data_IF_383741222730
#
_entry.id   IF_383741222730
#
_cell.length_a   1.000
_cell.length_b   1.000
_cell.length_c   1.000
_cell.angle_alpha   90.00
_cell.angle_beta   90.00
_cell.angle_gamma   90.00
#
_symmetry.space_group_name_H-M   'P 1'
#
loop_
_entity.id
_entity.type
_entity.pdbx_description
1 polymer ?
#
# COMPACT_ATOMS: atom_id res chain seq x y z
N UNK A 1 26.64 39.50 -3.12
CA UNK A 1 26.51 39.21 -2.12
C UNK A 1 25.57 38.06 -2.55
N UNK A 2 25.85 36.94 -2.56
CA UNK A 2 25.37 35.82 -2.61
C UNK A 2 24.73 35.15 -1.44
N UNK A 3 22.94 35.15 -1.57
CA UNK A 3 22.28 34.97 -0.97
C UNK A 3 22.10 34.32 0.25
N UNK A 4 22.74 33.93 1.64
CA UNK A 4 22.80 32.59 2.43
C UNK A 4 21.86 31.48 2.75
N UNK A 5 20.74 32.22 1.98
CA UNK A 5 19.39 31.21 1.93
C UNK A 5 19.40 29.74 1.71
N UNK A 6 20.28 29.36 0.97
CA UNK A 6 20.29 27.87 -0.30
C UNK A 6 21.09 27.11 0.75
N UNK A 7 21.98 27.53 1.99
CA UNK A 7 23.27 26.41 2.40
C UNK A 7 21.80 25.53 3.00
N UNK A 8 21.58 24.16 2.10
CA UNK A 8 21.12 22.46 2.80
C UNK A 8 21.72 22.61 3.95
N UNK A 9 20.83 22.50 5.01
CA UNK A 9 21.28 22.15 6.77
C UNK A 9 21.25 20.86 6.85
N UNK A 10 22.81 20.27 6.60
CA UNK A 10 22.75 19.08 6.60
C UNK A 10 21.95 18.49 7.68
N UNK A 11 22.75 19.06 9.07
CA UNK A 11 22.14 18.62 10.19
C UNK A 11 20.38 18.29 10.38
N UNK A 12 19.46 18.86 9.72
CA UNK A 12 17.87 19.16 9.28
C UNK A 12 17.74 17.97 8.64
N UNK A 13 18.18 17.89 7.03
CA UNK A 13 17.99 16.80 5.97
C UNK A 13 18.32 15.25 6.57
N UNK A 14 19.51 15.09 7.40
CA UNK A 14 19.74 13.66 8.16
C UNK A 14 18.83 13.63 9.23
N UNK A 15 18.62 14.46 10.00
CA UNK A 15 17.43 14.75 11.13
C UNK A 15 15.77 14.27 10.22
N UNK A 16 15.47 14.40 9.23
CA UNK A 16 14.49 14.08 8.33
C UNK A 16 14.99 12.65 7.99
N UNK A 17 15.59 12.41 7.62
CA UNK A 17 15.64 10.32 6.98
C UNK A 17 15.49 10.04 7.90
N UNK A 18 16.30 10.51 9.16
CA UNK A 18 16.21 9.21 10.17
C UNK A 18 14.72 9.33 10.60
N UNK A 19 13.65 10.42 10.45
CA UNK A 19 12.57 10.54 11.21
C UNK A 19 11.82 9.66 10.73
N UNK A 20 11.86 10.20 9.12
CA UNK A 20 11.07 8.94 7.83
C UNK A 20 11.25 7.61 8.35
N UNK A 21 13.17 7.00 8.70
CA UNK A 21 13.18 6.07 8.63
C UNK A 21 12.30 5.32 9.48
N UNK A 22 12.45 5.66 10.91
CA UNK A 22 11.37 5.31 11.60
C UNK A 22 10.30 5.32 11.67
N UNK A 23 9.58 5.90 11.18
CA UNK A 23 8.22 5.98 11.22
C UNK A 23 7.86 5.26 9.66
N UNK A 24 8.19 4.92 9.14
CA UNK A 24 8.37 4.05 7.78
C UNK A 24 9.29 2.47 8.25
N UNK A 25 9.98 2.17 9.26
CA UNK A 25 10.26 1.17 9.64
C UNK A 25 9.40 -0.20 10.04
N UNK A 26 8.54 -0.10 10.15
CA UNK A 26 7.11 -0.84 10.21
C UNK A 26 7.13 -2.20 9.36
N UNK A 27 7.05 -1.23 8.02
CA UNK A 27 6.88 -1.91 6.85
C UNK A 27 8.22 -2.74 6.57
N UNK A 28 9.09 -3.39 7.72
CA UNK A 28 10.12 -4.19 7.40
C UNK A 28 9.29 -5.67 8.31
N UNK A 29 8.14 -5.64 8.68
CA UNK A 29 7.39 -6.30 9.33
C UNK A 29 6.15 -6.69 8.84
N UNK A 30 5.23 -5.54 8.50
CA UNK A 30 3.53 -5.60 8.02
C UNK A 30 3.97 -6.36 6.59
N UNK A 31 4.94 -5.75 5.93
CA UNK A 31 5.00 -6.16 4.27
C UNK A 31 4.85 -7.33 3.99
N UNK A 32 6.19 -7.32 4.51
CA UNK A 32 6.38 -8.87 4.51
C UNK A 32 5.63 -10.15 4.82
N UNK A 33 4.40 -10.17 5.84
CA UNK A 33 3.77 -10.78 6.44
C UNK A 33 2.03 -11.13 5.63
N UNK A 34 2.13 -9.77 5.09
CA UNK A 34 0.92 -10.08 3.82
C UNK A 34 1.70 -10.48 2.52
N UNK A 35 3.13 -10.00 2.13
CA UNK A 35 3.44 -11.22 1.21
C UNK A 35 3.39 -12.83 1.52
N UNK A 36 3.42 -13.39 2.99
CA UNK A 36 3.45 -14.43 2.84
C UNK A 36 1.90 -14.72 2.66
N UNK A 37 1.12 -14.18 3.15
CA UNK A 37 -0.46 -14.47 2.62
C UNK A 37 -0.79 -14.86 1.38
N UNK A 38 -0.15 -14.35 0.56
CA UNK A 38 0.31 -14.95 -1.51
C UNK A 38 1.02 -15.78 -1.15
N UNK A 39 1.99 -16.61 -0.23
CA UNK A 39 2.59 -17.94 -0.92
C UNK A 39 3.99 -17.12 -0.70
N UNK A 40 4.33 -16.32 -0.82
CA UNK A 40 5.68 -15.70 -0.65
C UNK A 40 6.88 -15.93 0.36
N UNK A 41 7.45 -16.86 0.34
CA UNK A 41 8.16 -17.39 1.90
C UNK A 41 8.77 -16.11 2.52
N UNK A 42 8.58 -16.01 4.16
CA UNK A 42 8.90 -14.98 4.83
C UNK A 42 10.37 -14.36 4.49
N UNK A 43 11.48 -14.58 4.53
CA UNK A 43 12.74 -14.58 4.45
C UNK A 43 12.49 -13.85 2.87
N UNK A 44 12.59 -14.44 1.89
CA UNK A 44 11.98 -13.80 0.67
C UNK A 44 11.39 -12.60 0.58
N UNK A 45 10.32 -12.42 1.21
CA UNK A 45 10.24 -11.34 1.18
C UNK A 45 10.32 -10.25 2.03
N UNK A 46 10.83 -10.60 3.20
CA UNK A 46 11.62 -9.79 4.04
C UNK A 46 12.76 -8.99 3.04
N UNK A 47 13.65 -9.48 2.48
CA UNK A 47 15.11 -9.34 1.41
C UNK A 47 14.42 -8.25 0.04
N UNK A 48 13.49 -9.03 -0.30
CA UNK A 48 12.65 -8.37 -1.41
C UNK A 48 12.32 -6.80 -0.89
N UNK A 49 11.63 -6.44 0.48
CA UNK A 49 11.49 -5.23 1.03
C UNK A 49 11.94 -4.37 1.13
N UNK A 50 13.36 -5.03 1.69
CA UNK A 50 14.70 -3.96 1.84
C UNK A 50 15.50 -4.04 0.67
N UNK A 51 15.37 -4.63 -0.40
CA UNK A 51 15.87 -4.04 -1.54
C UNK A 51 15.69 -3.60 -2.45
N UNK A 52 13.79 -3.53 -2.18
CA UNK A 52 13.31 -2.55 -3.47
C UNK A 52 13.16 -1.44 -2.89
N UNK A 53 12.84 -1.26 -0.98
CA UNK A 53 12.82 0.28 -0.36
C UNK A 53 14.45 1.24 -0.83
N UNK A 54 15.28 -0.04 -0.77
CA UNK A 54 16.78 0.73 -0.88
C UNK A 54 16.56 1.10 -2.20
N UNK A 55 16.54 0.16 -3.67
CA UNK A 55 16.55 0.94 -4.58
C UNK A 55 15.78 1.89 -4.86
N UNK A 56 14.49 2.15 -4.59
CA UNK A 56 13.69 3.26 -4.66
C UNK A 56 14.34 4.68 -3.69
N UNK A 57 14.48 4.64 -2.74
CA UNK A 57 14.97 5.50 -1.78
C UNK A 57 16.35 6.28 -2.33
N UNK A 58 16.94 5.30 -3.18
CA UNK A 58 18.40 5.65 -4.09
C UNK A 58 18.18 6.18 -5.28
N UNK A 59 16.90 5.50 -5.69
CA UNK A 59 16.64 5.64 -7.07
C UNK A 59 15.96 7.30 -7.15
N UNK A 60 15.32 7.66 -5.88
CA UNK A 60 14.57 8.87 -5.28
C UNK A 60 15.70 10.10 -5.08
N UNK A 61 16.26 9.27 -4.14
CA UNK A 61 17.89 10.28 -3.61
C UNK A 61 18.89 10.88 -4.95
N UNK A 62 18.97 10.46 -5.82
CA UNK A 62 20.12 10.33 -6.85
C UNK A 62 19.49 11.00 -8.06
N UNK A 63 18.46 10.29 -8.62
CA UNK A 63 17.41 10.60 -9.58
C UNK A 63 16.63 11.97 -9.64
N UNK A 64 15.35 12.10 -8.94
CA UNK A 64 14.53 12.81 -8.42
C UNK A 64 15.16 14.24 -7.47
N UNK A 65 16.42 14.00 -6.34
CA UNK A 65 16.77 14.86 -5.40
C UNK A 65 15.13 15.27 -4.79
N UNK A 66 13.90 14.76 -4.48
CA UNK A 66 13.44 15.13 -3.63
C UNK A 66 13.01 13.48 -2.50
N UNK A 67 12.33 14.83 -1.38
CA UNK A 67 12.50 14.20 0.15
C UNK A 67 11.03 13.17 0.56
N UNK A 68 10.90 12.32 -0.82
CA UNK A 68 10.04 11.34 -0.99
C UNK A 68 10.61 9.73 -0.75
N UNK A 69 10.43 9.00 0.20
CA UNK A 69 10.37 7.52 0.25
C UNK A 69 9.86 7.01 -0.85
N UNK A 70 10.13 5.79 -1.40
CA UNK A 70 9.87 5.09 -2.02
C UNK A 70 9.87 3.74 -1.59
N UNK A 71 8.49 2.96 -1.12
CA UNK A 71 8.48 2.02 -0.03
C UNK A 71 7.65 0.97 -0.63
N UNK A 72 7.32 0.00 -0.40
CA UNK A 72 5.75 -1.30 -0.84
C UNK A 72 5.23 -0.46 -0.25
N UNK A 73 4.15 0.32 -0.93
CA UNK A 73 2.64 0.55 -0.19
C UNK A 73 1.83 -0.47 0.34
N UNK A 74 1.76 -0.36 1.54
CA UNK A 74 0.25 -1.03 2.50
C UNK A 74 -1.23 -1.28 1.43
N UNK A 75 -1.71 -0.18 1.01
CA UNK A 75 -2.54 -0.71 -0.05
C UNK A 75 -2.40 -1.66 -1.04
N UNK A 76 -1.53 -0.92 -1.97
CA UNK A 76 -0.93 -1.90 -2.99
C UNK A 76 -0.67 -3.42 -2.68
N UNK A 77 0.06 -3.75 -1.60
CA UNK A 77 0.47 -4.52 -0.72
C UNK A 77 -0.49 -5.74 -0.55
N UNK A 78 -1.57 -5.05 -0.28
CA UNK A 78 -3.06 -5.77 -0.07
C UNK A 78 -3.36 -5.89 -1.14
N UNK A 79 -3.72 -5.33 -1.93
CA UNK A 79 -4.17 -5.40 -3.39
C UNK A 79 -3.52 -6.52 -3.66
N UNK A 80 -2.33 -6.79 -3.99
CA UNK A 80 -1.67 -7.54 -4.47
C UNK A 80 -1.89 -9.01 -4.18
N UNK A 81 -1.54 -8.93 -2.09
CA UNK A 81 -1.63 -10.59 -1.60
C UNK A 81 -2.93 -10.96 -1.62
N UNK A 82 -4.04 -9.98 -1.23
CA UNK A 82 -5.73 -10.33 -1.18
C UNK A 82 -6.58 -10.45 -2.53
N UNK A 83 -5.93 -9.52 -3.44
CA UNK A 83 -7.00 -9.29 -4.77
C UNK A 83 -6.34 -10.21 -5.53
N UNK A 84 -4.85 -10.20 -6.34
CA UNK A 84 -4.31 -11.06 -7.06
C UNK A 84 -4.00 -11.92 -7.36
N UNK A 85 -3.70 -12.31 -6.07
CA UNK A 85 -3.58 -14.17 -5.63
C UNK A 85 -4.91 -14.34 -5.01
N UNK A 86 -5.22 -14.42 -4.14
CA UNK A 86 -6.51 -14.52 -3.31
C UNK A 86 -7.39 -14.82 -4.11
N UNK A 87 -7.91 -13.85 -4.39
CA UNK A 87 -9.17 -13.56 -5.08
C UNK A 87 -9.33 -13.56 -7.01
N UNK A 88 -8.30 -13.37 -7.28
CA UNK A 88 -8.50 -13.37 -9.00
C UNK A 88 -7.53 -15.02 -9.17
N UNK A 89 -7.13 -15.35 -8.42
CA UNK A 89 -6.39 -16.84 -8.30
C UNK A 89 -4.55 -16.89 -9.04
N UNK A 90 -4.53 -15.71 -9.25
CA UNK A 90 -2.54 -15.61 -10.02
C UNK A 90 -1.71 -16.01 -9.19
N UNK A 91 -0.84 -17.28 -9.28
CA UNK A 91 0.64 -17.36 -8.65
C UNK A 91 1.07 -16.16 -8.29
N UNK A 92 1.79 -16.17 -6.96
CA UNK A 92 2.42 -15.04 -6.81
C UNK A 92 3.86 -14.35 -7.89
N UNK A 93 4.02 -15.22 -8.71
CA UNK A 93 5.00 -15.04 -9.74
C UNK A 93 3.86 -14.45 -11.09
N UNK A 94 2.85 -14.73 -11.57
CA UNK A 94 2.00 -14.08 -12.30
C UNK A 94 1.95 -12.64 -11.63
N UNK A 95 1.63 -12.49 -10.31
CA UNK A 95 1.40 -11.32 -9.58
C UNK A 95 2.79 -10.49 -9.86
N UNK A 96 3.88 -10.74 -9.48
CA UNK A 96 4.79 -10.29 -9.87
C UNK A 96 5.78 -9.29 -11.54
N UNK A 97 4.86 -10.56 -12.63
CA UNK A 97 4.79 -10.19 -13.91
C UNK A 97 3.82 -8.62 -13.94
N UNK A 98 2.73 -8.92 -13.53
CA UNK A 98 1.57 -8.20 -13.39
C UNK A 98 1.89 -6.37 -12.67
N UNK A 99 3.03 -6.37 -11.66
CA UNK A 99 3.89 -5.25 -11.02
C UNK A 99 4.30 -4.92 -12.48
N UNK A 100 5.10 -5.83 -12.61
CA UNK A 100 6.10 -5.01 -13.67
C UNK A 100 5.62 -4.44 -15.14
N UNK A 101 4.65 -5.08 -15.54
CA UNK A 101 3.53 -4.60 -16.60
C UNK A 101 3.25 -3.38 -16.50
N UNK A 102 2.27 -3.27 -15.07
CA UNK A 102 1.65 -2.27 -14.47
C UNK A 102 3.18 -1.19 -14.14
N UNK A 103 3.93 -1.07 -13.93
CA UNK A 103 5.17 -0.48 -13.86
C UNK A 103 5.47 0.13 -15.15
N UNK A 104 5.92 -0.57 -15.77
CA UNK A 104 5.91 0.33 -17.59
C UNK A 104 4.75 1.16 -18.07
N UNK A 105 3.47 0.53 -17.94
CA UNK A 105 2.77 1.11 -17.90
C UNK A 105 2.42 2.49 -17.17
N UNK A 106 2.62 2.52 -16.05
CA UNK A 106 3.15 3.38 -15.41
C UNK A 106 3.96 4.53 -15.51
N UNK A 107 5.17 3.91 -15.96
CA UNK A 107 6.25 4.69 -16.96
C UNK A 107 5.97 5.56 -17.72
N UNK A 108 5.20 4.48 -18.84
CA UNK A 108 4.76 5.34 -19.84
C UNK A 108 3.72 6.59 -19.74
N UNK A 109 2.65 6.53 -18.82
CA UNK A 109 1.95 7.39 -18.48
C UNK A 109 2.49 9.08 -17.79
N UNK A 110 3.88 8.41 -16.91
CA UNK A 110 4.31 9.42 -16.26
C UNK A 110 5.82 9.73 -17.35
N UNK A 111 5.94 9.67 -18.37
CA UNK A 111 6.75 9.98 -19.58
C UNK A 111 6.08 10.68 -20.21
N UNK A 112 4.78 10.76 -20.46
CA UNK A 112 3.87 11.72 -21.41
C UNK A 112 2.70 12.14 -20.62
N UNK A 113 1.79 12.69 -21.16
CA UNK A 113 0.87 13.84 -20.59
C UNK A 113 -0.23 13.09 -20.60
N UNK A 114 -0.23 11.94 -20.42
CA UNK A 114 -1.60 10.81 -20.35
C UNK A 114 -1.53 10.88 -19.17
N UNK A 115 -0.38 10.31 -18.16
CA UNK A 115 -0.57 10.32 -17.14
C UNK A 115 -1.78 11.34 -15.87
N UNK A 116 -1.23 12.61 -16.27
CA UNK A 116 -2.05 14.02 -15.75
C UNK A 116 -3.63 13.56 -16.35
N UNK A 117 -3.58 13.26 -17.72
CA UNK A 117 -4.95 13.70 -18.20
C UNK A 117 -5.95 12.60 -17.84
N UNK A 118 -5.12 11.39 -17.41
CA UNK A 118 -6.02 10.19 -16.53
C UNK A 118 -5.99 10.48 -15.09
N UNK A 119 -5.40 11.25 -14.92
CA UNK A 119 -5.55 11.63 -13.01
C UNK A 119 -6.43 12.52 -12.76
N UNK A 120 -6.86 13.91 -14.08
CA UNK A 120 -7.77 14.65 -13.97
C UNK A 120 -9.18 14.52 -14.68
N UNK A 121 -9.05 13.40 -15.44
CA UNK A 121 -10.40 12.21 -16.04
C UNK A 121 -10.82 11.89 -14.76
N UNK A 122 -10.44 11.35 -13.44
CA UNK A 122 -10.92 10.53 -13.04
C UNK A 122 -11.23 11.25 -11.73
N UNK A 123 -12.66 11.31 -11.68
CA UNK A 123 -13.46 12.13 -10.05
C UNK A 123 -12.56 11.84 -8.67
N UNK A 124 -12.74 13.25 -8.53
CA UNK A 124 -12.09 13.40 -7.00
C UNK A 124 -12.68 12.43 -5.75
N UNK A 125 -14.14 11.76 -5.86
CA UNK A 125 -15.04 11.26 -5.64
C UNK A 125 -14.49 9.89 -5.12
N UNK A 126 -14.33 9.43 -6.65
CA UNK A 126 -13.83 7.83 -6.59
C UNK A 126 -12.52 7.38 -6.12
N UNK A 127 -11.52 8.62 -6.56
CA UNK A 127 -10.10 8.40 -5.77
C UNK A 127 -10.03 8.09 -4.34
N UNK A 128 -10.67 9.10 -3.88
CA UNK A 128 -11.29 9.17 -2.11
C UNK A 128 -11.60 7.94 -1.84
N UNK A 129 -12.62 7.25 -2.25
CA UNK A 129 -13.77 5.99 -2.35
C UNK A 129 -12.76 5.04 -2.34
N UNK A 130 -11.62 4.78 -2.96
CA UNK A 130 -10.84 3.86 -3.23
C UNK A 130 -9.72 3.86 -1.70
N UNK A 131 -9.16 5.05 -1.65
CA UNK A 131 -8.30 5.02 -1.04
C UNK A 131 -9.26 4.33 0.89
N UNK A 132 -10.24 5.04 1.34
CA UNK A 132 -10.81 4.82 2.01
C UNK A 132 -11.11 3.44 2.28
N UNK A 133 -11.98 2.75 1.17
CA UNK A 133 -12.25 1.11 0.54
C UNK A 133 -11.26 0.48 1.49
N UNK A 134 -9.69 0.96 0.65
CA UNK A 134 -8.29 0.16 1.31
C UNK A 134 -8.71 0.24 2.70
N UNK A 135 -8.49 1.58 3.06
CA UNK A 135 -8.20 1.83 4.45
C UNK A 135 -9.17 0.62 5.33
N UNK A 136 -10.47 0.37 4.83
CA UNK A 136 -11.56 -0.17 5.42
C UNK A 136 -11.20 -1.63 5.72
N UNK A 137 -10.61 -1.73 4.32
CA UNK A 137 -10.03 -3.21 3.75
C UNK A 137 -8.86 -3.82 5.29
N UNK A 138 -8.01 -3.41 4.90
CA UNK A 138 -7.07 -3.37 5.79
C UNK A 138 -7.15 -3.07 7.55
N UNK A 139 -7.98 -2.46 7.76
CA UNK A 139 -8.46 -2.44 9.35
C UNK A 139 -9.42 -3.62 9.36
N UNK A 140 -9.88 -4.54 8.46
CA UNK A 140 -10.84 -5.69 8.28
C UNK A 140 -9.54 -6.90 8.69
N UNK A 141 -8.47 -7.16 7.82
CA UNK A 141 -7.52 -8.29 7.93
C UNK A 141 -6.67 -7.93 9.15
N UNK A 142 -6.62 -6.05 9.65
CA UNK A 142 -6.25 -6.30 11.28
C UNK A 142 -7.06 -6.96 12.13
N UNK A 143 -8.48 -7.15 12.06
CA UNK A 143 -9.11 -7.59 13.14
C UNK A 143 -9.58 -8.61 12.97
N UNK A 144 -9.23 -9.71 11.92
CA UNK A 144 -8.70 -11.13 11.28
C UNK A 144 -7.87 -11.85 12.32
N UNK A 145 -6.59 -10.88 11.75
CA UNK A 145 -5.04 -11.24 12.49
C UNK A 145 -5.39 -11.13 13.85
N UNK A 146 -5.86 -10.13 14.85
CA UNK A 146 -5.99 -10.12 15.96
C UNK A 146 -7.31 -11.02 16.43
N UNK A 147 -7.85 -11.62 15.74
CA UNK A 147 -9.00 -12.83 16.32
C UNK A 147 -10.11 -12.05 17.05
N UNK A 148 -10.37 -10.95 16.64
CA UNK A 148 -11.49 -9.64 17.60
C UNK A 148 -12.87 -10.30 16.57
N UNK A 149 -12.90 -10.50 15.16
CA UNK A 149 -13.78 -11.10 14.60
C UNK A 149 -13.24 -12.08 13.70
N UNK A 150 -14.17 -13.58 13.16
CA UNK A 150 -14.04 -14.62 13.18
C UNK A 150 -15.07 -14.92 12.09
N UNK A 151 -14.80 -16.17 11.02
CA UNK A 151 -16.01 -16.14 10.16
C UNK A 151 -16.97 -17.18 11.35
N UNK A 152 -18.56 -17.17 10.29
CA UNK A 152 -19.55 -17.21 11.05
C UNK A 152 -20.40 -17.72 9.98
N UNK A 153 -20.73 -19.33 9.79
CA UNK A 153 -22.19 -20.05 9.12
C UNK A 153 -23.05 -19.17 8.86
N UNK A 154 -23.80 -18.41 9.57
CA UNK A 154 -24.94 -17.59 9.58
C UNK A 154 -24.42 -16.62 9.59
N UNK A 155 -24.00 -15.83 9.92
CA UNK A 155 -23.48 -14.17 9.74
C UNK A 155 -22.46 -13.68 8.62
N UNK A 156 -21.69 -14.66 8.42
CA UNK A 156 -20.21 -14.55 7.52
C UNK A 156 -19.45 -14.25 8.65
N UNK A 157 -19.80 -12.91 9.33
CA UNK A 157 -18.77 -12.74 10.28
C UNK A 157 -19.46 -12.61 11.79
N UNK A 158 -18.48 -12.98 12.52
CA UNK A 158 -18.63 -12.38 13.96
C UNK A 158 -18.04 -11.93 15.24
N UNK A 159 -18.20 -11.86 16.15
CA UNK A 159 -17.48 -11.44 17.10
C UNK A 159 -16.37 -12.74 17.49
N UNK A 160 -14.90 -12.39 17.35
CA UNK A 160 -14.30 -13.22 17.97
C UNK A 160 -14.48 -13.86 19.61
N UNK A 161 -13.78 -14.68 20.08
CA UNK A 161 -13.68 -15.16 21.53
C UNK A 161 -12.66 -14.16 22.56
N UNK A 162 -13.03 -13.14 23.44
CA UNK A 162 -11.91 -11.89 24.34
C UNK A 162 -11.66 -13.20 25.43
N UNK A 163 -12.14 -13.91 25.72
CA UNK A 163 -11.51 -14.81 26.54
C UNK A 163 -10.42 -15.90 26.30
N UNK A 164 -9.82 -15.26 24.80
CA UNK A 164 -8.25 -16.27 24.42
C UNK A 164 -7.52 -14.95 24.67
N UNK A 165 -6.27 -15.58 24.81
CA UNK A 165 -5.27 -14.40 25.23
C UNK A 165 -4.51 -13.53 24.31
N UNK A 166 -4.88 -13.78 23.01
CA UNK A 166 -4.47 -12.62 21.28
C UNK A 166 -5.51 -11.70 21.44
N UNK A 167 -6.76 -11.91 21.55
CA UNK A 167 -7.77 -10.59 21.82
C UNK A 167 -7.36 -9.71 22.49
N UNK A 168 -6.55 -10.49 23.86
CA UNK A 168 -6.56 -9.04 24.75
C UNK A 168 -5.22 -8.63 24.46
N UNK A 169 -4.26 -8.98 24.45
CA UNK A 169 -2.72 -8.82 23.82
C UNK A 169 -3.00 -8.06 22.75
N UNK A 170 -3.75 -8.09 21.50
CA UNK A 170 -4.10 -7.27 20.57
C UNK A 170 -4.47 -5.58 20.73
N UNK A 171 -5.65 -5.67 21.84
CA UNK A 171 -6.08 -4.47 22.34
C UNK A 171 -4.96 -4.14 23.21
N UNK A 172 -4.43 -4.62 24.14
CA UNK A 172 -3.15 -3.81 25.03
C UNK A 172 -2.58 -3.10 23.91
N UNK A 173 -1.70 -3.92 23.17
CA UNK A 173 -1.18 -3.61 21.75
C UNK A 173 -1.50 -2.08 21.09
N UNK A 174 -3.08 -2.04 20.46
CA UNK A 174 -3.57 -1.11 19.67
C UNK A 174 -3.48 -0.19 20.90
N UNK A 175 -3.92 -0.14 21.96
CA UNK A 175 -4.24 0.92 22.99
C UNK A 175 -2.77 1.73 23.32
N UNK A 176 -1.71 0.89 23.79
CA UNK A 176 -0.68 1.53 23.48
C UNK A 176 -0.25 2.28 22.23
N UNK A 177 -0.13 1.47 20.95
CA UNK A 177 0.24 2.08 19.89
C UNK A 177 -0.63 3.31 19.63
N UNK A 178 -1.99 3.61 19.56
CA UNK A 178 -2.88 4.47 19.86
C UNK A 178 -2.12 5.82 20.73
N UNK A 179 -1.55 5.91 21.91
CA UNK A 179 -1.07 6.17 22.73
C UNK A 179 0.56 6.96 21.99
N UNK A 180 1.15 5.95 21.53
CA UNK A 180 2.58 6.44 21.27
C UNK A 180 2.17 7.20 20.04
N UNK A 181 1.69 6.80 19.19
CA UNK A 181 1.38 7.88 17.93
C UNK A 181 0.19 9.51 18.49
N UNK A 182 -0.90 9.39 19.04
CA UNK A 182 -1.51 10.42 19.40
C UNK A 182 -0.10 11.71 19.80
N UNK A 183 1.21 11.21 20.76
CA UNK A 183 1.90 11.42 21.40
C UNK A 183 3.15 12.09 20.42
N UNK A 184 2.68 11.54 19.06
CA UNK A 184 3.78 11.91 17.71
C UNK A 184 5.02 11.39 18.09
N UNK A 185 5.25 10.34 18.95
CA UNK A 185 6.50 9.33 19.04
C UNK A 185 6.82 8.90 17.90
N UNK A 186 8.13 9.23 17.41
CA UNK A 186 8.79 8.34 15.82
C UNK A 186 9.08 7.00 15.77
N UNK A 187 8.54 6.10 14.86
CA UNK A 187 8.27 4.77 14.90
C UNK A 187 7.56 4.25 16.08
N UNK A 188 6.51 4.90 16.33
CA UNK A 188 5.04 4.55 16.91
C UNK A 188 4.25 3.02 16.88
N UNK A 189 4.30 2.96 15.50
CA UNK A 189 3.76 1.92 14.33
C UNK A 189 4.80 0.80 15.33
N UNK A 190 6.04 0.49 14.85
CA UNK A 190 7.22 -0.25 15.44
C UNK A 190 6.95 -0.43 16.45
N UNK A 191 6.69 0.34 17.36
CA UNK A 191 6.96 0.03 18.63
C UNK A 191 5.73 -0.15 19.01
N UNK A 192 4.67 -0.21 18.55
CA UNK A 192 3.28 -1.13 18.80
C UNK A 192 3.57 -2.43 18.44
N UNK A 193 4.07 -3.32 17.63
CA UNK A 193 4.53 -4.25 16.90
C UNK A 193 5.37 -4.72 18.13
N UNK A 194 5.88 -4.61 18.32
CA UNK A 194 7.32 -5.25 19.28
C UNK A 194 7.05 -5.22 20.30
N UNK A 195 5.79 -4.08 21.59
CA UNK A 195 5.57 -4.52 22.46
C UNK A 195 4.42 -5.09 22.60
N UNK A 196 3.58 -5.20 21.45
CA UNK A 196 2.46 -6.34 21.44
C UNK A 196 3.19 -8.11 21.32
N UNK A 197 4.20 -7.97 20.42
CA UNK A 197 5.12 -9.15 20.61
C UNK A 197 5.69 -9.31 22.16
N UNK A 198 6.34 -8.21 22.85
CA UNK A 198 7.04 -8.83 24.15
C UNK A 198 5.62 -9.37 25.13
N UNK A 199 4.37 -8.78 24.92
CA UNK A 199 3.18 -8.97 25.25
C UNK A 199 2.90 -10.60 25.17
N UNK A 200 2.57 -10.72 24.40
CA UNK A 200 2.64 -12.19 23.67
C UNK A 200 3.50 -13.23 24.33
N UNK A 201 4.53 -12.45 24.28
CA UNK A 201 5.62 -13.64 24.70
C UNK A 201 5.73 -14.21 26.76
N UNK A 202 5.30 -12.41 27.51
CA UNK A 202 5.25 -12.69 28.65
C UNK A 202 3.98 -13.53 29.31
N UNK A 203 2.99 -13.96 27.87
CA UNK A 203 2.46 -14.77 28.56
C UNK A 203 1.91 -16.26 27.84
N UNK A 204 3.16 -16.37 27.35
CA UNK A 204 3.68 -18.13 27.12
C UNK A 204 3.35 -18.28 25.85
N UNK A 205 2.64 -17.56 25.05
CA UNK A 205 2.68 -17.57 23.44
C UNK A 205 4.50 -17.67 22.67
N UNK A 206 4.65 -18.78 22.66
CA UNK A 206 5.71 -18.76 21.53
C UNK A 206 5.38 -19.03 20.29
N UNK A 207 6.54 -18.52 19.57
CA UNK A 207 6.43 -18.55 18.42
C UNK A 207 6.27 -20.22 17.80
N UNK A 208 5.81 -20.29 16.97
CA UNK A 208 5.79 -22.06 16.49
C UNK A 208 7.30 -22.43 16.03
N UNK A 209 7.98 -23.35 17.22
CA UNK A 209 9.27 -23.50 16.88
C UNK A 209 9.60 -24.20 15.72
N UNK A 210 8.59 -24.46 14.86
CA UNK A 210 9.03 -24.92 13.58
C UNK A 210 8.50 -23.83 12.29
N UNK A 211 8.80 -22.14 13.17
CA UNK A 211 8.79 -20.96 11.71
C UNK A 211 10.26 -21.17 11.03
N UNK A 212 10.17 -21.53 10.09
CA UNK A 212 11.59 -21.50 9.46
C UNK A 212 12.28 -19.86 9.71
N UNK A 213 13.30 -19.77 10.83
CA UNK A 213 14.41 -18.50 10.71
C UNK A 213 14.54 -17.40 9.53
N UNK A 214 14.22 -16.34 9.01
CA UNK A 214 13.99 -16.19 7.51
C UNK A 214 15.78 -16.06 7.13
N UNK A 215 15.82 -16.39 5.96
CA UNK A 215 17.35 -16.30 5.81
C UNK A 215 17.70 -15.46 4.66
N UNK A 216 18.85 -14.69 4.31
CA UNK A 216 18.86 -14.04 3.05
C UNK A 216 19.08 -14.60 1.60
N UNK A 217 19.29 -16.07 1.34
CA UNK A 217 19.71 -17.09 0.36
C UNK A 217 18.31 -17.37 0.10
N UNK A 218 16.91 -17.26 0.17
CA UNK A 218 15.70 -17.07 0.15
C UNK A 218 15.34 -16.38 -0.67
N UNK A 219 15.96 -15.41 -0.89
CA UNK A 219 15.87 -14.07 -1.65
C UNK A 219 15.59 -14.18 -3.02
N UNK A 220 17.24 -14.86 -3.29
CA UNK A 220 17.28 -15.98 -4.77
C UNK A 220 15.99 -16.19 -5.39
N UNK A 221 15.22 -16.58 -4.18
CA UNK A 221 13.72 -17.51 -5.09
C UNK A 221 13.24 -16.69 -5.36
N UNK A 222 12.83 -15.32 -5.20
CA UNK A 222 11.86 -14.60 -5.60
C UNK A 222 12.29 -13.42 -6.48
N UNK A 223 13.57 -13.55 -6.92
CA UNK A 223 14.38 -12.69 -7.41
C UNK A 223 14.52 -12.88 -9.32
N UNK A 224 13.75 -12.43 -10.00
CA UNK A 224 13.42 -12.41 -11.24
C UNK A 224 12.47 -13.64 -11.41
N UNK A 225 11.73 -13.63 -10.70
CA UNK A 225 10.85 -15.05 -10.72
C UNK A 225 9.60 -14.91 -11.19
N UNK A 226 8.97 -13.82 -12.09
CA UNK A 226 8.07 -13.01 -12.29
C UNK A 226 8.08 -13.93 -13.68
N UNK A 227 6.35 -15.02 -13.43
CA UNK A 227 5.75 -15.57 -14.65
C UNK A 227 4.85 -14.78 -15.92
N UNK A 228 5.42 -14.74 -16.70
CA UNK A 228 4.71 -14.24 -18.00
C UNK A 228 3.80 -15.01 -18.70
N UNK A 229 2.43 -15.02 -17.97
CA UNK A 229 0.88 -15.71 -18.84
C UNK A 229 0.01 -14.84 -19.36
N UNK A 230 0.97 -14.07 -20.42
CA UNK A 230 0.19 -13.06 -21.06
C UNK A 230 -1.16 -13.60 -22.25
N UNK A 231 -1.36 -14.82 -21.75
CA UNK A 231 -2.79 -15.48 -22.58
C UNK A 231 -3.91 -15.19 -21.08
N UNK A 232 -3.53 -15.50 -20.13
CA UNK A 232 -4.45 -15.52 -18.80
C UNK A 232 -5.17 -14.30 -18.64
N UNK A 233 -6.78 -13.98 -18.79
CA UNK A 233 -7.75 -12.98 -18.65
C UNK A 233 -7.35 -12.24 -17.31
N UNK A 234 -7.39 -12.80 -16.11
CA UNK A 234 -7.10 -12.28 -14.90
C UNK A 234 -5.89 -11.37 -14.68
N UNK A 235 -4.81 -12.29 -15.72
CA UNK A 235 -3.43 -11.29 -15.43
C UNK A 235 -3.50 -10.17 -16.32
N UNK A 236 -4.45 -9.52 -17.15
CA UNK A 236 -4.54 -8.49 -17.70
C UNK A 236 -5.68 -7.79 -16.76
N UNK A 237 -6.53 -8.43 -16.07
CA UNK A 237 -7.40 -7.79 -14.93
C UNK A 237 -6.53 -7.04 -13.73
N UNK A 238 -5.85 -7.87 -13.52
CA UNK A 238 -4.89 -7.35 -12.27
C UNK A 238 -3.62 -6.25 -13.16
N UNK A 239 -3.30 -6.70 -13.98
CA UNK A 239 -2.32 -5.48 -14.60
C UNK A 239 -3.07 -3.66 -14.38
N UNK A 240 -3.91 -4.35 -15.38
CA UNK A 240 -5.28 -2.79 -15.24
C UNK A 240 -5.49 -1.79 -13.82
N UNK A 241 -5.89 -2.95 -13.05
CA UNK A 241 -6.25 -2.32 -11.37
C UNK A 241 -5.08 -1.70 -11.10
N UNK A 242 -3.96 -2.76 -11.11
CA UNK A 242 -3.09 -2.26 -10.17
C UNK A 242 -2.86 -1.11 -10.89
N UNK A 243 -2.26 -0.87 -12.50
CA UNK A 243 -1.68 0.17 -13.42
C UNK A 243 -2.44 1.39 -12.70
N UNK A 244 -3.90 1.35 -12.46
CA UNK A 244 -4.52 2.31 -11.94
C UNK A 244 -4.86 3.45 -10.60
N UNK A 245 -4.18 1.89 -9.96
CA UNK A 245 -3.74 2.24 -8.32
C UNK A 245 -2.73 2.60 -8.25
N UNK A 246 -1.48 2.28 -8.44
CA UNK A 246 -0.24 3.17 -8.68
C UNK A 246 -0.04 4.36 -9.60
N UNK A 247 -0.84 4.33 -10.44
CA UNK A 247 -0.83 5.56 -11.02
C UNK A 247 -1.88 7.08 -10.70
N UNK A 248 -2.64 6.88 -9.69
CA UNK A 248 -3.42 7.27 -9.13
C UNK A 248 -3.14 7.73 -7.68
N UNK A 249 -2.58 6.90 -6.95
CA UNK A 249 -1.70 6.81 -5.68
C UNK A 249 -0.89 7.99 -5.40
N UNK A 250 0.35 7.51 -6.34
CA UNK A 250 1.67 8.17 -6.77
C UNK A 250 1.31 9.39 -6.54
N UNK A 251 0.44 9.92 -8.02
CA UNK A 251 0.09 11.33 -8.52
C UNK A 251 -0.39 12.18 -7.13
N UNK A 252 -1.42 11.52 -6.62
CA UNK A 252 -2.19 12.34 -5.14
C UNK A 252 -1.00 12.59 -4.35
N UNK A 253 -0.54 11.49 -3.59
CA UNK A 253 0.56 11.81 -2.54
C UNK A 253 1.78 12.80 -3.04
N UNK A 254 2.03 12.42 -4.45
CA UNK A 254 3.47 13.48 -4.90
C UNK A 254 2.91 14.88 -5.09
N UNK A 255 1.96 15.19 -5.13
CA UNK A 255 1.33 16.76 -5.17
C UNK A 255 1.26 17.16 -3.94
N UNK A 256 0.40 16.73 -3.37
CA UNK A 256 0.17 16.64 -1.84
C UNK A 256 1.51 16.94 -0.95
N UNK A 257 2.80 16.14 -1.31
CA UNK A 257 3.67 16.26 -0.51
C UNK A 257 4.83 17.34 -0.76
N UNK A 258 5.14 17.32 -2.12
CA UNK A 258 6.14 18.52 -3.08
C UNK A 258 5.66 19.97 -2.77
N UNK A 259 6.30 20.67 -2.05
CA UNK A 259 6.18 22.17 -2.63
C UNK A 259 6.78 22.53 -3.84
N UNK A 260 7.59 21.92 -4.22
CA UNK A 260 8.46 22.32 -5.30
C UNK A 260 7.88 21.73 -6.54
N UNK A 261 7.10 22.02 -7.46
CA UNK A 261 5.93 21.70 -8.54
C UNK A 261 7.40 21.20 -9.71
N UNK A 262 8.44 21.61 -9.73
CA UNK A 262 9.77 21.23 -10.56
C UNK A 262 10.21 19.89 -10.31
N UNK A 263 9.83 19.31 -8.77
CA UNK A 263 10.23 17.97 -8.26
C UNK A 263 9.12 16.83 -8.95
N UNK A 264 8.14 16.98 -9.14
CA UNK A 264 6.76 16.62 -9.15
C UNK A 264 7.23 15.66 -10.79
N UNK A 265 7.32 16.19 -11.94
CA UNK A 265 7.66 15.15 -13.14
C UNK A 265 9.01 14.34 -12.81
N UNK A 266 9.53 14.48 -11.98
CA UNK A 266 11.35 13.54 -12.20
C UNK A 266 11.12 12.41 -10.54
N UNK A 267 10.46 13.33 -9.89
CA UNK A 267 9.43 12.28 -8.49
C UNK A 267 8.09 11.14 -9.22
N UNK A 268 7.78 11.62 -10.15
CA UNK A 268 7.01 10.76 -10.23
C UNK A 268 6.74 9.43 -11.45
N UNK A 269 8.30 10.38 -12.26
CA UNK A 269 9.19 9.20 -13.18
C UNK A 269 9.97 8.11 -12.25
N UNK A 270 10.69 8.63 -11.29
CA UNK A 270 11.48 7.58 -10.23
C UNK A 270 10.33 6.39 -9.52
N UNK A 271 9.29 7.21 -9.10
CA UNK A 271 8.45 6.25 -8.76
C UNK A 271 8.18 5.08 -9.63
N UNK A 272 7.42 4.88 -10.70
CA UNK A 272 7.32 4.66 -12.01
C UNK A 272 8.61 3.60 -12.23
N UNK A 273 9.88 3.68 -12.25
CA UNK A 273 11.02 3.15 -12.30
C UNK A 273 11.03 2.21 -11.26
N UNK A 274 10.89 2.35 -9.81
CA UNK A 274 11.13 1.89 -8.67
C UNK A 274 9.86 0.67 -8.35
N UNK A 275 8.86 1.11 -9.12
CA UNK A 275 7.16 -0.24 -9.32
C UNK A 275 7.73 -1.15 -10.37
N UNK A 276 8.54 -0.72 -11.43
CA UNK A 276 9.13 -1.93 -11.96
C UNK A 276 10.32 -2.76 -11.49
N UNK A 277 11.31 -2.01 -11.38
CA UNK A 277 12.03 -2.58 -10.54
C UNK A 277 11.35 -3.78 -9.60
N UNK A 278 10.30 -3.26 -8.54
CA UNK A 278 10.02 -4.01 -7.49
C UNK A 278 9.34 -5.07 -7.63
N UNK A 279 8.83 -5.40 -9.62
CA UNK A 279 8.44 -6.90 -9.78
C UNK A 279 9.61 -7.65 -10.09
N UNK A 280 10.76 -7.19 -10.22
CA UNK A 280 12.33 -8.17 -10.64
C UNK A 280 12.69 -8.21 -9.20
N UNK A 281 12.62 -7.19 -8.18
CA UNK A 281 13.01 -7.70 -6.95
C UNK A 281 12.21 -8.90 -6.02
N UNK A 282 10.97 -9.24 -6.37
CA UNK A 282 9.61 -9.70 -5.82
C UNK A 282 9.12 -9.65 -4.89
N UNK A 283 8.63 -8.48 -5.20
CA UNK A 283 7.98 -7.86 -4.14
C UNK A 283 6.78 -6.81 -4.67
N UNK A 284 5.84 -6.24 -4.05
CA UNK A 284 4.34 -5.60 -4.65
C UNK A 284 5.09 -4.32 -5.03
N UNK A 285 4.18 -3.40 -5.82
CA UNK A 285 4.75 -2.12 -5.88
C UNK A 285 5.46 -1.19 -4.73
N UNK A 286 6.73 -0.68 -5.15
CA UNK A 286 6.88 0.41 -4.14
C UNK A 286 6.17 1.69 -4.85
N UNK A 287 5.90 2.14 -3.82
CA UNK A 287 5.54 4.18 -4.23
C UNK A 287 5.90 4.65 -3.22
N UNK A 288 5.14 6.41 -3.36
CA UNK A 288 5.61 7.41 -2.79
C UNK A 288 4.72 6.87 -1.48
N UNK A 289 5.46 7.20 -0.30
CA UNK A 289 4.82 7.05 1.12
C UNK A 289 4.76 8.31 1.40
N UNK A 290 3.64 7.95 2.59
CA UNK A 290 2.99 9.25 3.29
C UNK A 290 3.65 9.70 4.53
N UNK A 291 4.33 8.29 4.64
CA UNK A 291 5.43 8.53 6.02
C UNK A 291 6.60 9.41 5.92
N UNK A 292 6.96 9.67 4.84
CA UNK A 292 7.74 11.11 3.75
C UNK A 292 7.14 12.37 4.43
N UNK A 293 5.91 12.21 5.09
CA UNK A 293 5.08 13.66 5.48
C UNK A 293 5.99 14.10 6.87
N UNK A 294 6.16 13.17 7.88
CA UNK A 294 7.36 13.02 9.15
C UNK A 294 8.10 13.59 8.61
N UNK A 295 9.64 13.09 7.36
CA UNK A 295 10.90 14.00 7.43
C UNK A 295 10.63 15.17 6.61
N UNK A 296 9.46 15.25 5.70
CA UNK A 296 9.71 16.75 5.43
C UNK A 296 9.17 17.76 6.16
N UNK A 297 8.23 17.15 7.48
CA UNK A 297 7.76 18.04 8.56
C UNK A 297 9.25 18.72 9.29
N UNK A 298 9.87 18.20 9.42
CA UNK A 298 11.58 18.01 10.26
C UNK A 298 12.29 19.00 9.41
N UNK A 299 12.02 19.07 7.92
CA UNK A 299 12.84 20.11 7.19
C UNK A 299 13.76 19.79 5.87
N UNK A 300 13.27 18.35 5.73
CA UNK A 300 13.41 17.76 4.59
C UNK A 300 13.39 18.14 3.18
N UNK A 301 14.03 18.79 2.35
CA UNK A 301 14.04 19.23 0.94
C UNK A 301 14.21 18.35 -0.02
N UNK A 302 15.43 17.82 0.07
CA UNK A 302 16.95 17.13 -0.89
C UNK A 302 16.09 15.65 -0.74
N UNK A 303 16.89 15.43 -1.55
CA UNK A 303 17.05 13.39 -2.01
C UNK A 303 17.66 12.93 -0.69
N UNK A 304 18.29 13.93 0.44
CA UNK A 304 18.94 13.54 1.49
C UNK A 304 18.17 12.44 2.73
N UNK A 305 16.78 12.97 2.69
CA UNK A 305 16.08 11.89 3.29
C UNK A 305 15.80 10.59 2.65
N UNK A 306 15.26 9.93 1.61
CA UNK A 306 15.06 8.83 1.37
C UNK A 306 16.60 8.28 1.06
N UNK A 307 17.35 8.81 0.69
CA UNK A 307 19.11 8.01 0.48
C UNK A 307 19.70 7.83 1.90
N UNK A 308 19.48 8.57 3.06
CA UNK A 308 19.64 8.09 4.80
C UNK A 308 18.71 6.83 5.10
N UNK A 309 16.95 6.93 4.66
CA UNK A 309 15.93 5.80 5.12
C UNK A 309 16.38 4.66 4.32
N UNK A 310 16.98 4.42 2.64
CA UNK A 310 17.59 3.66 1.85
C UNK A 310 18.45 2.94 2.63
N UNK A 311 19.86 3.85 2.89
CA UNK A 311 21.33 3.03 3.68
C UNK A 311 20.23 2.10 5.13
N UNK A 312 19.74 3.00 5.94
CA UNK A 312 19.11 2.30 6.97
C UNK A 312 18.43 0.98 6.84
N UNK A 313 17.52 1.03 5.83
CA UNK A 313 16.90 -0.23 5.44
C UNK A 313 17.70 -1.36 5.08
N UNK A 314 18.42 -1.02 3.75
CA UNK A 314 19.91 -2.05 4.18
C UNK A 314 20.64 -2.18 5.58
N UNK A 315 20.79 -1.65 6.60
CA UNK A 315 21.63 -2.14 7.59
C UNK A 315 20.43 -3.17 7.80
N UNK A 316 19.24 -3.28 8.03
CA UNK A 316 18.18 -3.89 8.41
C UNK A 316 18.37 -5.42 8.37
N UNK A 317 19.18 -5.76 7.24
CA UNK A 317 19.27 -7.21 6.89
C UNK A 317 19.77 -8.14 7.81
N UNK A 318 20.55 -7.78 9.04
CA UNK A 318 21.00 -8.76 10.04
C UNK A 318 19.93 -8.37 11.04
N UNK A 319 18.77 -8.14 11.16
CA UNK A 319 17.84 -8.00 11.90
C UNK A 319 16.55 -9.22 10.99
N UNK A 320 16.98 -9.83 10.02
CA UNK A 320 16.26 -11.04 9.29
C UNK A 320 15.62 -11.59 10.41
N UNK A 321 16.28 -12.64 10.99
CA UNK A 321 15.91 -13.73 12.09
C UNK A 321 15.24 -13.11 13.34
N UNK A 322 15.41 -11.66 13.39
CA UNK A 322 14.10 -11.44 14.78
C UNK A 322 13.17 -11.42 14.27
N UNK A 323 13.10 -10.77 12.90
CA UNK A 323 11.92 -10.60 12.30
C UNK A 323 10.84 -12.11 11.79
N UNK A 324 11.22 -13.08 11.90
CA UNK A 324 10.86 -14.20 11.95
C UNK A 324 9.85 -15.01 13.29
N UNK A 325 10.10 -13.92 14.84
CA UNK A 325 10.09 -14.13 15.48
C UNK A 325 8.65 -13.63 16.06
N UNK A 326 8.83 -12.45 15.07
CA UNK A 326 7.40 -11.59 15.11
C UNK A 326 5.78 -12.52 15.45
N UNK A 327 4.92 -12.31 16.63
CA UNK A 327 3.89 -13.47 15.62
C UNK A 327 2.45 -12.75 14.98
N UNK A 328 1.79 -13.36 13.71
CA UNK A 328 0.68 -12.69 12.99
C UNK A 328 0.18 -11.56 13.51
N UNK A 329 -0.57 -11.59 15.04
CA UNK A 329 -1.70 -11.36 15.24
C UNK A 329 -1.27 -9.57 15.89
N UNK A 330 0.48 -9.88 16.21
CA UNK A 330 1.67 -8.20 16.72
C UNK A 330 1.65 -7.14 15.57
N UNK A 331 1.06 -7.33 14.22
CA UNK A 331 0.75 -6.39 13.46
C UNK A 331 -0.35 -5.96 13.03
N UNK A 332 -1.47 -6.73 13.88
CA UNK A 332 -3.16 -6.58 14.17
C UNK A 332 -3.14 -4.70 14.08
N UNK A 333 -2.69 -5.03 15.14
CA UNK A 333 -2.64 -2.69 15.72
C UNK A 333 -2.48 -1.76 15.00
N UNK A 334 -1.21 -2.38 13.55
CA UNK A 334 -0.69 -1.37 12.73
C UNK A 334 -1.58 -1.26 11.82
N UNK A 335 -2.08 -2.32 11.08
CA UNK A 335 -3.43 -2.67 10.33
C UNK A 335 -4.45 -1.87 10.26
N UNK A 336 -4.97 -1.76 11.40
CA UNK A 336 -5.87 -1.40 11.89
C UNK A 336 -5.63 0.09 12.21
N UNK A 337 -4.50 1.18 12.82
CA UNK A 337 -4.50 2.25 12.33
C UNK A 337 -4.12 2.83 11.19
N UNK A 338 -3.54 2.05 10.15
CA UNK A 338 -3.34 2.75 9.02
C UNK A 338 -4.42 2.93 8.66
N UNK A 339 -5.34 1.23 8.57
CA UNK A 339 -6.74 1.26 7.75
C UNK A 339 -7.21 2.62 8.19
N UNK A 340 -7.41 3.16 9.43
CA UNK A 340 -8.35 3.90 10.05
C UNK A 340 -7.81 5.44 9.58
N UNK A 341 -6.20 5.70 9.94
CA UNK A 341 -5.88 6.89 8.68
C UNK A 341 -6.31 7.17 7.45
N UNK A 342 -6.08 6.16 6.38
CA UNK A 342 -6.96 5.98 5.21
C UNK A 342 -8.29 6.54 5.14
N UNK A 343 -9.21 5.80 5.84
CA UNK A 343 -10.73 5.91 5.90
C UNK A 343 -10.48 8.00 6.22
N UNK A 344 -9.96 8.45 6.84
CA UNK A 344 -10.09 9.61 6.77
C UNK A 344 -10.46 10.53 5.07
N UNK A 345 -9.73 9.57 4.21
CA UNK A 345 -10.14 10.38 3.07
C UNK A 345 -12.02 10.33 2.33
N UNK A 346 -12.46 9.37 3.68
CA UNK A 346 -14.11 9.84 3.32
C UNK A 346 -14.81 11.19 3.74
N UNK A 347 -13.91 12.27 4.15
CA UNK A 347 -14.04 13.71 4.61
C UNK A 347 -14.45 14.58 3.17
N UNK A 348 -13.86 14.03 1.74
CA UNK A 348 -13.68 14.43 1.07
C UNK A 348 -14.26 13.94 -0.31
N UNK A 349 -14.97 13.24 0.41
CA UNK A 349 -16.65 12.28 -0.78
C UNK A 349 -17.81 13.46 -0.61
N UNK A 350 -18.30 14.04 -1.79
CA UNK A 350 -19.54 14.93 -1.48
C UNK A 350 -20.63 13.93 -1.26
N UNK A 351 -20.80 13.36 -0.53
CA UNK A 351 -22.13 13.03 -0.23
C UNK A 351 -23.28 13.40 -0.84
N UNK A 352 -23.39 14.84 -0.27
CA UNK A 352 -24.62 15.76 -0.64
C UNK A 352 -24.89 15.48 -1.98
N UNK A 353 -24.53 15.32 -2.93
CA UNK A 353 -24.59 14.93 -4.36
C UNK A 353 -24.44 13.31 -4.39
N UNK A 354 -25.52 13.05 -4.62
CA UNK A 354 -25.87 11.52 -5.02
C UNK A 354 -25.12 10.60 -6.19
N UNK A 355 -25.08 11.32 -7.22
CA UNK A 355 -24.30 10.95 -8.38
C UNK A 355 -22.38 10.84 -7.87
N UNK A 356 -22.08 12.01 -7.29
CA UNK A 356 -20.75 11.33 -6.51
C UNK A 356 -20.81 10.82 -5.52
N UNK A 357 -21.93 10.43 -4.48
CA UNK A 357 -21.59 10.10 -3.12
C UNK A 357 -21.32 8.41 -3.03
N UNK A 358 -22.87 8.32 -3.57
CA UNK A 358 -22.66 6.49 -4.00
C UNK A 358 -22.12 5.33 -4.39
N UNK A 359 -21.26 6.34 -6.01
CA UNK A 359 -20.25 5.44 -6.48
C UNK A 359 -19.11 5.28 -4.93
N UNK A 360 -18.69 6.31 -4.77
CA UNK A 360 -17.41 6.13 -3.64
C UNK A 360 -17.89 5.85 -2.54
N UNK A 361 -19.20 5.46 -2.31
CA UNK A 361 -19.92 4.48 -1.11
C UNK A 361 -19.91 2.70 -1.58
N UNK A 362 -20.09 3.10 -2.95
CA UNK A 362 -20.16 1.34 -3.43
C UNK A 362 -19.04 0.70 -3.38
N UNK A 363 -17.63 2.07 -4.14
CA UNK A 363 -16.00 1.05 -3.58
C UNK A 363 -16.08 1.16 -2.19
N UNK A 364 -16.31 2.24 -1.15
CA UNK A 364 -15.61 1.96 0.52
C UNK A 364 -16.03 0.83 1.00
N UNK A 365 -17.36 0.35 0.46
CA UNK A 365 -18.04 -0.99 0.91
C UNK A 365 -17.86 -2.05 0.12
N UNK A 366 -17.52 -2.28 -1.16
CA UNK A 366 -17.37 -3.01 -2.07
C UNK A 366 -16.07 -3.91 -1.98
N UNK A 367 -15.15 -3.21 -1.48
CA UNK A 367 -14.01 -3.53 -1.36
C UNK A 367 -13.61 -4.72 -0.04
N UNK A 368 -13.77 -4.01 1.37
CA UNK A 368 -14.15 -5.07 2.55
C UNK A 368 -15.00 -6.14 2.33
N UNK A 369 -16.39 -5.37 1.57
CA UNK A 369 -17.26 -7.31 1.72
C UNK A 369 -17.07 -7.98 0.57
N UNK A 370 -16.27 -7.68 -0.54
CA UNK A 370 -16.08 -8.67 -1.29
C UNK A 370 -14.70 -9.27 -1.18
N UNK A 371 -13.83 -8.76 -0.33
CA UNK A 371 -12.67 -8.82 -0.39
C UNK A 371 -11.56 -8.97 -1.62
N UNK A 372 -12.30 -7.74 -2.37
CA UNK A 372 -11.40 -7.73 -3.89
C UNK A 372 -11.86 -6.31 -3.83
N UNK A 373 -10.15 -5.61 -3.73
CA UNK A 373 -10.26 -4.12 -4.35
C UNK A 373 -10.42 -3.78 -5.67
N UNK A 374 -10.59 -4.98 -6.56
CA UNK A 374 -11.31 -5.03 -8.11
C UNK A 374 -12.56 -4.66 -8.15
N UNK A 375 -13.18 -5.67 -7.39
CA UNK A 375 -14.74 -5.74 -7.25
C UNK A 375 -15.14 -4.16 -6.99
N UNK A 376 -14.88 -4.02 -5.84
CA UNK A 376 -14.57 -2.24 -5.09
C UNK A 376 -14.88 -1.53 -6.71
N UNK A 377 -13.92 -1.09 -7.12
CA UNK A 377 -13.44 -0.44 -7.80
C UNK A 377 -14.82 -0.46 -9.26
N UNK A 378 -14.62 -2.02 -9.35
CA UNK A 378 -15.81 -1.88 -10.76
C UNK A 378 -17.01 -1.07 -9.97
N UNK A 379 -17.88 -1.66 -8.88
CA UNK A 379 -18.69 -1.13 -8.95
C UNK A 379 -18.97 0.39 -8.91
N UNK A 380 -17.96 1.11 -8.69
CA UNK A 380 -18.17 2.41 -8.20
C UNK A 380 -18.10 2.88 -9.91
N UNK A 381 -16.84 2.21 -10.28
CA UNK A 381 -16.34 2.86 -11.62
C UNK A 381 -17.72 2.66 -12.64
N UNK A 382 -18.07 1.71 -12.73
CA UNK A 382 -19.75 1.42 -13.44
C UNK A 382 -20.92 2.11 -13.01
N UNK A 383 -21.02 2.66 -12.07
CA UNK A 383 -22.20 3.75 -11.33
C UNK A 383 -21.62 4.67 -11.72
N UNK A 384 -21.18 5.34 -11.44
CA UNK A 384 -20.45 6.63 -11.52
C UNK A 384 -20.95 6.94 -12.78
N UNK A 385 -20.58 6.84 -14.03
CA UNK A 385 -21.20 7.12 -15.26
C UNK A 385 -22.88 6.90 -15.64
N UNK A 386 -22.91 5.89 -14.88
CA UNK A 386 -24.17 5.44 -14.86
C UNK A 386 -25.44 6.50 -14.15
N UNK A 387 -24.93 6.82 -13.15
CA UNK A 387 -26.02 7.52 -12.54
C UNK A 387 -25.70 9.43 -12.59
N UNK A 388 -24.39 9.65 -13.51
CA UNK A 388 -24.48 11.00 -13.94
C UNK A 388 -25.07 11.21 -15.03
N UNK A 389 -25.24 10.20 -15.99
CA UNK A 389 -26.22 10.03 -17.00
C UNK A 389 -27.32 10.13 -17.16
N UNK A 390 -28.21 9.27 -15.34
CA UNK A 390 -29.32 9.12 -15.29
C UNK A 390 -30.03 10.58 -14.49
N UNK A 391 -29.14 11.43 -13.93
CA UNK A 391 -28.67 13.04 -13.53
C UNK A 391 -29.11 13.75 -14.31
N UNK A 392 -28.73 13.37 -15.50
CA UNK A 392 -28.82 15.04 -16.53
C UNK A 392 -27.45 15.46 -16.59
N UNK A 393 -26.35 14.93 -16.01
CA UNK A 393 -24.84 15.59 -16.28
C UNK A 393 -23.93 14.35 -16.92
N UNK A 394 -24.57 13.62 -17.61
CA UNK A 394 -23.67 12.95 -18.55
C UNK A 394 -22.26 13.77 -19.29
N UNK A 395 -22.37 15.03 -19.24
CA UNK A 395 -21.12 15.57 -20.14
C UNK A 395 -20.32 16.00 -19.03
N UNK A 396 -20.43 15.91 -17.80
CA UNK A 396 -19.49 16.41 -16.47
C UNK A 396 -18.44 14.72 -16.67
N UNK A 397 -18.97 13.90 -17.12
CA UNK A 397 -18.19 12.78 -17.23
C UNK A 397 -17.21 12.25 -18.48
N UNK A 398 -16.18 12.24 -18.21
CA UNK A 398 -14.97 12.54 -19.05
C UNK A 398 -15.22 10.91 -19.72
N UNK A 399 -14.69 11.22 -20.94
CA UNK A 399 -14.98 9.83 -22.00
C UNK A 399 -13.65 9.08 -21.62
N UNK A 400 -12.61 8.94 -20.35
CA UNK A 400 -11.71 7.99 -19.71
C UNK A 400 -12.56 7.15 -19.04
N UNK A 401 -13.54 7.86 -18.41
CA UNK A 401 -14.22 7.28 -17.02
C UNK A 401 -15.31 6.24 -17.86
N UNK A 402 -16.05 6.58 -19.10
CA UNK A 402 -16.69 5.65 -19.45
C UNK A 402 -16.29 4.47 -20.03
N UNK A 403 -14.87 4.36 -21.09
CA UNK A 403 -13.64 3.37 -21.17
C UNK A 403 -13.54 2.42 -20.30
N UNK A 404 -13.04 2.73 -18.95
CA UNK A 404 -12.66 2.09 -17.64
C UNK A 404 -14.37 1.24 -16.96
N UNK A 405 -15.28 2.07 -17.12
CA UNK A 405 -16.34 1.20 -16.36
C UNK A 405 -16.79 0.26 -17.28
N UNK A 406 -16.35 0.61 -19.08
CA UNK A 406 -16.96 -0.08 -19.78
C UNK A 406 -15.95 -1.80 -19.82
N UNK A 407 -14.60 -1.85 -19.45
CA UNK A 407 -13.45 -2.56 -19.45
C UNK A 407 -13.99 -3.55 -17.99
N UNK A 408 -14.40 -2.55 -16.83
CA UNK A 408 -14.83 -3.45 -15.11
C UNK A 408 -16.03 -4.34 -15.77
N UNK A 409 -16.61 -3.47 -16.50
CA UNK A 409 -18.41 -4.57 -16.64
C UNK A 409 -18.31 -5.63 -17.80
N UNK A 410 -16.84 -5.38 -18.55
CA UNK A 410 -16.99 -6.61 -19.64
C UNK A 410 -16.02 -8.00 -18.74
N UNK A 411 -15.38 -7.22 -17.39
CA UNK A 411 -14.44 -8.05 -16.49
C UNK A 411 -15.71 -8.60 -15.75
N UNK A 412 -16.62 -8.07 -15.48
CA UNK A 412 -17.53 -8.82 -14.21
C UNK A 412 -18.32 -9.81 -15.53
N UNK A 413 -18.55 -9.51 -16.60
CA UNK A 413 -19.36 -10.13 -17.31
C UNK A 413 -18.39 -11.47 -17.38
N UNK A 414 -17.04 -11.35 -18.17
CA UNK A 414 -16.54 -12.60 -18.43
C UNK A 414 -16.53 -13.47 -17.02
N UNK A 415 -16.22 -12.63 -16.18
CA UNK A 415 -15.90 -13.62 -14.38
C UNK A 415 -17.30 -14.33 -14.43
N UNK A 416 -18.48 -14.33 -14.67
CA UNK A 416 -19.96 -14.69 -14.73
C UNK A 416 -20.11 -15.90 -15.45
N UNK A 417 -19.01 -15.60 -16.66
CA UNK A 417 -19.39 -16.69 -17.57
C UNK A 417 -19.27 -18.23 -17.15
N UNK A 418 -17.40 -17.75 -16.38
CA UNK A 418 -16.57 -18.95 -16.25
C UNK A 418 -16.97 -19.83 -14.73
N UNK A 419 -17.92 -19.11 -13.89
CA UNK A 419 -18.47 -19.79 -13.09
C UNK A 419 -20.03 -20.31 -13.09
#
# INVERSE_FOLDING_TARGET
>A
MADSSDAVEWKREWMAGLTSFFTAAYILVVHPMILRDAGIPLGAGVAATVAATAFGCLWMAFGARAPVLLIPGMGVNAFFSYTLIQSLGLSWQEGLAAVTVSGILFWMAAATRLGSRLFQAVPASLKHGVTAGIGLFLAFIGLQKAQWIQTDENTMVALGDFGQPVPLVTVTGLLITLLLYSRKVPGSLLWGILVTTLLTYGIGGMPDANTPSPRLMEFGTVLFSAKWNLFHYPFWVAVFSLTMIVVFENMGLLQGMLSDPKQFPKAYRATAVSTVASGFLGTSPTVAAAESASGIAEGGRTGIPPLVTGLLFLLAFPALPLLGKIPDHAVAPVLIVIGALMVQSVQHIPFSDFSEGFPAFFILAGIPLTSSIADGLAFGFITYPLLKTAAGKWRQVPVPVYLIAGLFLANLIAVSMIH
#
